data_IF_060672493815
#
_entry.id   IF_060672493815
#
_cell.length_a   1.000
_cell.length_b   1.000
_cell.length_c   1.000
_cell.angle_alpha   90.00
_cell.angle_beta   90.00
_cell.angle_gamma   90.00
#
_symmetry.space_group_name_H-M   'P 1'
#
loop_
_entity.id
_entity.type
_entity.pdbx_description
1 polymer ?
#
# COMPACT_ATOMS: atom_id res chain seq x y z
N UNK A 1 -3.69 8.05 15.37
CA UNK A 1 -3.16 9.33 15.02
C UNK A 1 -1.99 8.42 13.48
N UNK A 2 -1.90 9.16 12.25
CA UNK A 2 -0.68 9.20 11.03
C UNK A 2 0.22 9.23 11.81
N UNK A 3 1.62 8.17 10.95
CA UNK A 3 2.65 8.43 11.40
C UNK A 3 3.19 9.16 10.15
N UNK A 4 2.89 8.70 9.30
CA UNK A 4 2.84 9.32 7.97
C UNK A 4 1.77 10.30 7.18
N UNK A 5 2.04 11.83 7.13
CA UNK A 5 1.26 12.40 6.19
C UNK A 5 1.15 12.69 4.87
N UNK A 6 -0.10 12.89 4.07
CA UNK A 6 0.33 12.76 2.50
C UNK A 6 -0.60 13.49 1.88
N UNK A 7 0.12 13.67 0.75
CA UNK A 7 -0.25 14.71 0.19
C UNK A 7 0.18 14.47 -1.55
N UNK A 8 -0.76 15.41 -2.42
CA UNK A 8 -0.38 15.43 -4.21
C UNK A 8 0.14 16.36 -3.95
N UNK A 9 1.52 15.92 -4.77
CA UNK A 9 2.67 16.59 -5.33
C UNK A 9 1.65 17.71 -6.66
N UNK A 10 1.89 18.99 -6.34
CA UNK A 10 0.82 19.99 -7.44
C UNK A 10 1.71 20.00 -8.75
N UNK A 11 3.13 19.78 -8.73
CA UNK A 11 3.70 19.99 -10.17
C UNK A 11 3.68 18.23 -10.75
N UNK A 12 3.86 17.18 -10.35
CA UNK A 12 3.84 15.91 -10.97
C UNK A 12 2.42 14.72 -10.62
N UNK A 13 1.51 15.80 -10.00
CA UNK A 13 0.41 14.70 -9.38
C UNK A 13 0.52 12.98 -9.35
N UNK A 14 1.76 13.75 -8.07
CA UNK A 14 1.87 11.73 -7.24
C UNK A 14 1.51 11.80 -5.77
N UNK A 15 1.21 11.44 -5.34
CA UNK A 15 1.85 11.13 -3.82
C UNK A 15 3.02 11.59 -3.62
N UNK A 16 3.21 12.31 -2.24
CA UNK A 16 4.56 12.81 -1.23
C UNK A 16 4.10 12.68 -0.21
N UNK A 17 4.95 12.06 0.85
CA UNK A 17 5.08 12.08 2.39
C UNK A 17 5.36 13.08 3.07
N UNK A 18 4.74 13.46 4.06
CA UNK A 18 5.82 13.45 5.29
C UNK A 18 5.80 13.03 6.55
N UNK A 19 7.07 12.87 7.37
CA UNK A 19 7.25 12.16 8.90
C UNK A 19 7.42 13.61 10.02
N UNK A 20 6.84 13.30 11.35
CA UNK A 20 7.32 14.10 11.94
C UNK A 20 8.62 13.36 12.61
N UNK A 21 8.36 12.27 12.38
CA UNK A 21 9.77 11.63 13.27
C UNK A 21 10.40 10.96 12.53
N UNK A 22 11.39 10.94 12.30
CA UNK A 22 12.06 10.11 10.90
C UNK A 22 12.40 8.83 11.47
N UNK A 23 12.06 8.29 12.26
CA UNK A 23 11.85 6.82 12.36
C UNK A 23 10.74 6.12 10.99
N UNK A 24 9.80 6.92 10.68
CA UNK A 24 8.91 6.33 9.93
C UNK A 24 9.72 6.91 8.28
N UNK A 25 10.68 7.46 7.89
CA UNK A 25 11.22 7.81 6.93
C UNK A 25 10.99 6.88 5.15
N UNK A 26 11.88 5.77 5.50
CA UNK A 26 11.38 4.54 4.99
C UNK A 26 10.54 4.20 4.64
N UNK A 27 9.19 4.31 5.76
CA UNK A 27 8.08 3.84 5.71
C UNK A 27 6.93 4.54 4.34
N UNK A 28 7.26 6.08 4.97
CA UNK A 28 6.91 7.08 3.87
C UNK A 28 7.02 6.67 1.90
N UNK A 29 8.54 6.61 2.48
CA UNK A 29 9.46 6.16 0.97
C UNK A 29 8.68 5.00 0.10
N UNK A 30 8.72 4.39 0.82
CA UNK A 30 8.16 2.64 0.30
C UNK A 30 6.82 2.80 -0.04
N UNK A 31 5.59 3.27 0.92
CA UNK A 31 4.44 3.88 0.47
C UNK A 31 4.40 4.66 -0.97
N UNK A 32 5.11 5.78 -0.65
CA UNK A 32 4.71 6.92 -1.95
C UNK A 32 5.67 6.23 -3.26
N UNK A 33 6.17 5.52 -3.05
CA UNK A 33 7.13 4.90 -4.19
C UNK A 33 6.38 3.36 -4.84
N UNK A 34 7.07 2.57 -3.79
CA UNK A 34 6.98 1.06 -4.23
C UNK A 34 5.14 1.07 -4.12
N UNK A 35 4.36 1.46 -3.49
CA UNK A 35 2.48 1.40 -3.83
C UNK A 35 2.35 2.09 -4.81
N UNK A 36 2.66 3.45 -4.86
CA UNK A 36 2.57 4.54 -5.30
C UNK A 36 0.89 4.95 -5.43
N UNK A 37 0.91 5.08 -7.10
CA UNK A 37 -0.61 5.33 -7.48
C UNK A 37 -1.37 3.80 -8.08
N UNK A 38 -0.59 2.96 -7.54
CA UNK A 38 -1.19 1.51 -7.98
C UNK A 38 -2.13 0.99 -6.88
N UNK A 39 -3.32 1.00 -7.89
CA UNK A 39 -4.26 0.15 -6.49
C UNK A 39 -4.11 -1.12 -6.25
N UNK A 40 -3.95 -2.09 -7.38
CA UNK A 40 -3.61 -3.80 -7.09
C UNK A 40 -2.79 -3.56 -6.06
N UNK A 41 -1.64 -3.15 -6.17
CA UNK A 41 -0.26 -3.23 -5.12
C UNK A 41 -0.47 -2.66 -4.02
N UNK A 42 -1.33 -1.62 -3.54
CA UNK A 42 -1.80 -1.08 -2.55
C UNK A 42 -2.62 -2.11 -1.76
N UNK A 43 -3.54 -2.80 -2.59
CA UNK A 43 -4.73 -4.04 -2.16
C UNK A 43 -3.83 -5.30 -1.73
N UNK A 44 -2.19 -5.63 -2.22
CA UNK A 44 -1.87 -6.87 -1.86
C UNK A 44 -1.37 -5.95 -0.61
N UNK A 45 -0.53 -5.23 -0.48
CA UNK A 45 0.00 -4.58 0.75
C UNK A 45 -1.23 -4.64 2.05
N UNK A 46 -2.69 -4.42 1.62
CA UNK A 46 -3.45 -4.65 2.48
C UNK A 46 -3.81 -6.23 2.76
N UNK A 47 -3.77 -7.16 2.13
CA UNK A 47 -3.54 -8.29 2.05
C UNK A 47 -2.95 -8.96 2.65
N UNK A 48 -2.15 -9.06 3.09
CA UNK A 48 -0.46 -8.99 3.09
C UNK A 48 -0.66 -8.90 4.70
N UNK A 49 -0.45 -7.76 5.09
CA UNK A 49 -1.15 -6.98 6.64
C UNK A 49 -1.72 -7.88 6.90
N UNK A 50 -3.37 -8.16 6.78
CA UNK A 50 -4.50 -8.44 7.13
C UNK A 50 -4.06 -10.19 7.53
N UNK A 51 -3.72 -11.02 6.53
CA UNK A 51 -2.93 -12.48 6.60
C UNK A 51 -2.35 -12.83 7.56
N UNK A 52 -1.06 -12.11 7.83
CA UNK A 52 -0.57 -11.89 8.80
C UNK A 52 -0.77 -11.75 10.38
N UNK A 53 -1.48 -10.12 10.28
CA UNK A 53 -2.03 -10.25 11.54
C UNK A 53 -3.07 -11.02 12.11
N UNK A 54 -3.56 -12.14 11.21
CA UNK A 54 -4.25 -13.91 11.55
C UNK A 54 -3.51 -14.87 11.59
N UNK A 55 -2.26 -14.79 11.71
CA UNK A 55 -0.97 -15.45 12.28
C UNK A 55 -1.08 -16.11 10.75
N UNK A 56 -2.14 -15.83 9.83
CA UNK A 56 -1.47 -16.45 8.17
C UNK A 56 -0.31 -16.27 7.70
N UNK A 57 0.29 -16.92 6.74
CA UNK A 57 1.55 -16.50 6.01
C UNK A 57 1.00 -15.60 4.60
N UNK A 58 1.72 -14.69 4.24
CA UNK A 58 1.11 -13.72 3.31
C UNK A 58 0.94 -14.62 2.15
N UNK A 59 -0.33 -14.60 1.17
CA UNK A 59 -0.69 -15.13 -0.20
C UNK A 59 0.31 -15.05 -0.86
N UNK A 60 1.49 -14.70 -1.06
CA UNK A 60 2.55 -14.63 -2.04
C UNK A 60 3.72 -13.83 -1.36
N UNK A 61 4.86 -13.84 -1.76
CA UNK A 61 5.60 -13.03 -1.67
C UNK A 61 6.25 -11.55 -2.31
N UNK A 62 6.38 -10.39 -1.30
CA UNK A 62 6.55 -9.06 -1.79
C UNK A 62 7.11 -8.87 -2.79
N UNK A 63 7.36 -8.48 -3.68
CA UNK A 63 8.22 -8.65 -5.11
C UNK A 63 8.04 -7.07 -5.65
N UNK A 64 9.04 -6.68 -5.42
CA UNK A 64 9.40 -5.18 -6.22
C UNK A 64 10.76 -4.65 -6.46
N UNK A 65 11.48 -4.06 -7.60
CA UNK A 65 12.02 -3.85 -8.13
C UNK A 65 13.26 -2.98 -7.08
N UNK A 66 12.44 -2.07 -6.42
CA UNK A 66 13.29 -0.70 -5.43
C UNK A 66 13.04 -1.55 -4.42
N UNK A 67 12.30 -2.40 -3.58
CA UNK A 67 12.09 -2.48 -2.02
C UNK A 67 12.38 -4.27 -1.57
N UNK A 68 13.63 -4.53 -1.05
CA UNK A 68 12.74 -6.13 -0.70
C UNK A 68 11.86 -5.54 0.58
N UNK A 69 10.26 -6.32 1.19
CA UNK A 69 9.46 -6.48 1.99
C UNK A 69 9.36 -7.36 2.59
N UNK A 70 9.24 -7.84 4.02
CA UNK A 70 8.35 -8.77 4.54
C UNK A 70 7.80 -8.29 5.11
N UNK A 71 6.31 -8.87 5.31
CA UNK A 71 5.38 -9.07 6.53
C UNK A 71 5.79 -10.40 7.30
N UNK A 72 5.79 -9.67 8.74
CA UNK A 72 5.86 -10.59 10.37
C UNK A 72 4.45 -9.99 11.07
N UNK A 73 4.17 -11.04 12.22
CA UNK A 73 3.34 -11.20 13.08
C UNK A 73 3.29 -9.81 13.98
N UNK A 74 4.58 -9.66 13.91
CA UNK A 74 5.13 -8.36 15.18
C UNK A 74 5.63 -7.18 14.44
N UNK A 75 6.20 -6.87 12.97
CA UNK A 75 6.73 -6.49 12.05
C UNK A 75 6.62 -6.26 10.64
N UNK A 76 6.62 -4.84 10.18
CA UNK A 76 6.98 -4.80 8.44
C UNK A 76 8.57 -4.53 8.56
N UNK A 77 9.21 -5.28 7.72
CA UNK A 77 10.63 -5.50 7.46
C UNK A 77 10.38 -4.60 6.23
N UNK A 78 11.41 -3.92 5.66
CA UNK A 78 11.50 -2.68 4.46
C UNK A 78 13.64 -2.63 4.37
N UNK A 79 14.10 -3.20 3.22
CA UNK A 79 15.26 -3.14 2.91
C UNK A 79 14.85 -2.63 1.41
N UNK A 80 15.79 -1.15 1.32
CA UNK A 80 15.90 -0.39 0.06
C UNK A 80 17.09 -0.86 -0.32
N UNK A 81 16.65 -1.48 -2.38
CA UNK A 81 17.83 -2.17 -2.88
C UNK A 81 18.54 -1.05 -3.29
N UNK A 82 18.50 0.42 -3.58
CA UNK A 82 19.23 1.13 -3.94
C UNK A 82 20.04 2.09 -3.15
N UNK A 83 19.86 1.88 -2.12
CA UNK A 83 20.43 2.49 -1.03
C UNK A 83 20.79 1.40 0.17
N UNK A 84 22.29 1.57 0.16
CA UNK A 84 23.11 0.53 0.83
C UNK A 84 22.85 1.08 2.82
N UNK A 85 22.47 0.02 3.48
CA UNK A 85 21.85 -0.25 4.08
C UNK A 85 21.17 0.80 4.98
N UNK A 86 20.08 1.29 3.92
CA UNK A 86 18.49 1.79 4.25
C UNK A 86 17.55 0.64 4.63
N UNK A 87 17.92 0.38 5.90
CA UNK A 87 16.77 -1.03 6.13
C UNK A 87 16.16 -0.10 7.60
N UNK A 88 14.54 -0.20 7.50
CA UNK A 88 13.38 -0.17 8.49
C UNK A 88 12.89 -1.68 9.12
N UNK A 89 12.78 -1.35 10.67
CA UNK A 89 11.24 -2.51 11.30
C UNK A 89 10.57 -1.24 11.83
N UNK A 90 9.03 -1.86 11.42
CA UNK A 90 7.86 -0.77 11.81
C UNK A 90 7.23 -1.95 12.96
N UNK A 91 6.79 -1.64 13.46
CA UNK A 91 5.38 -2.64 14.45
C UNK A 91 4.64 -2.32 13.48
N UNK A 92 3.70 -3.98 13.45
CA UNK A 92 2.78 -4.50 12.27
C UNK A 92 1.58 -3.83 12.31
N UNK A 93 1.01 -3.21 13.79
CA UNK A 93 0.25 -2.52 14.09
C UNK A 93 0.08 -0.74 13.51
N UNK A 94 1.18 -0.42 13.47
CA UNK A 94 1.89 0.67 12.53
C UNK A 94 1.90 0.74 11.20
N UNK A 95 2.46 -0.12 10.81
CA UNK A 95 2.61 -0.48 9.41
C UNK A 95 1.18 -0.99 8.55
N UNK A 96 0.47 -1.47 9.66
CA UNK A 96 -0.95 -1.84 8.70
C UNK A 96 -1.79 -0.74 8.87
N UNK A 97 -1.86 0.34 10.14
CA UNK A 97 -2.41 1.91 9.96
C UNK A 97 -2.05 2.65 9.06
N UNK A 98 -0.86 2.75 8.55
CA UNK A 98 -0.10 3.61 7.53
C UNK A 98 -0.70 3.30 6.17
N UNK A 99 -0.74 1.86 5.93
CA UNK A 99 -1.23 1.36 4.93
C UNK A 99 -2.50 1.51 4.37
N UNK A 100 -3.71 1.14 5.61
CA UNK A 100 -5.27 2.01 5.61
C UNK A 100 -5.10 3.08 5.20
N UNK A 101 -4.29 3.78 5.66
CA UNK A 101 -4.41 5.57 5.76
C UNK A 101 -3.69 5.99 3.79
N UNK A 102 -2.59 5.40 3.72
CA UNK A 102 -2.62 5.46 2.16
C UNK A 102 -3.48 4.92 1.21
N UNK A 103 -4.50 3.94 1.50
CA UNK A 103 -5.54 3.08 0.76
C UNK A 103 -6.44 4.40 0.64
N UNK A 104 -6.95 5.03 2.00
CA UNK A 104 -7.87 6.24 2.13
C UNK A 104 -7.27 7.29 1.56
N UNK A 105 -6.21 7.75 1.37
CA UNK A 105 -5.69 9.04 0.56
C UNK A 105 -5.87 8.65 -0.84
N UNK A 106 -5.40 7.56 -0.96
CA UNK A 106 -5.65 7.08 -2.56
C UNK A 106 -7.12 7.06 -2.82
N UNK A 107 -7.77 6.68 -2.69
CA UNK A 107 -8.92 6.82 -3.10
C UNK A 107 -10.05 8.14 -3.11
N UNK A 108 -9.31 8.53 -2.55
CA UNK A 108 -9.88 10.13 -2.24
C UNK A 108 -9.38 11.52 -3.25
N UNK A 109 -8.49 10.62 -3.80
CA UNK A 109 -8.24 11.50 -5.06
C UNK A 109 -8.92 11.77 -6.30
N UNK A 110 -9.43 12.58 -7.26
CA UNK A 110 -9.33 12.58 -8.27
C UNK A 110 -8.96 11.58 -9.56
N UNK A 111 -10.22 10.89 -9.95
CA UNK A 111 -9.75 9.72 -11.24
C UNK A 111 -8.76 10.36 -11.89
N UNK A 112 -7.99 9.73 -12.69
CA UNK A 112 -7.50 10.26 -13.67
C UNK A 112 -8.23 10.18 -15.09
N UNK A 113 -8.31 10.64 -15.99
CA UNK A 113 -8.79 10.90 -16.81
C UNK A 113 -8.31 9.79 -18.17
N UNK A 114 -7.89 8.61 -18.18
CA UNK A 114 -7.44 7.64 -19.22
C UNK A 114 -8.96 6.92 -19.53
N UNK A 115 -8.63 5.99 -20.65
CA UNK A 115 -9.21 5.29 -21.03
C UNK A 115 -8.80 3.93 -20.59
N UNK A 116 -10.02 3.05 -19.69
CA UNK A 116 -9.58 1.93 -19.03
C UNK A 116 -10.47 1.03 -19.95
N UNK A 117 -9.99 -0.40 -19.91
CA UNK A 117 -10.70 -1.80 -20.65
C UNK A 117 -11.45 -2.27 -19.55
N UNK A 118 -10.63 -2.33 -18.61
CA UNK A 118 -11.40 -3.45 -17.60
C UNK A 118 -12.53 -2.99 -16.53
N UNK A 119 -13.42 -3.24 -16.60
CA UNK A 119 -15.03 -2.15 -15.68
C UNK A 119 -14.30 -0.43 -15.91
N UNK A 120 -14.75 0.06 -17.18
CA UNK A 120 -14.51 1.30 -17.51
C UNK A 120 -15.85 1.85 -16.77
N UNK A 121 -17.20 1.43 -16.17
CA UNK A 121 -18.36 1.51 -15.68
C UNK A 121 -18.29 1.40 -14.13
N UNK A 122 -17.17 1.11 -13.44
CA UNK A 122 -16.64 1.53 -12.06
C UNK A 122 -15.81 2.49 -11.70
N UNK A 123 -15.70 3.13 -10.46
CA UNK A 123 -14.38 3.97 -9.76
C UNK A 123 -13.39 2.54 -10.10
N UNK A 124 -12.07 3.72 -10.42
CA UNK A 124 -10.63 2.62 -10.75
C UNK A 124 -10.34 2.02 -9.64
N UNK A 125 -10.48 2.29 -8.05
CA UNK A 125 -10.78 1.68 -6.93
C UNK A 125 -11.30 0.50 -6.84
N UNK A 126 -12.56 0.49 -7.40
CA UNK A 126 -13.45 -0.75 -7.03
C UNK A 126 -13.16 -1.46 -8.62
N UNK A 127 -12.70 -1.47 -9.65
CA UNK A 127 -12.53 -2.36 -10.92
C UNK A 127 -10.96 -3.14 -10.37
N UNK A 128 -10.07 -1.93 -9.99
CA UNK A 128 -8.56 -2.81 -9.34
C UNK A 128 -9.39 -3.96 -8.00
N UNK A 129 -10.76 -3.69 -7.08
CA UNK A 129 -10.67 -4.56 -5.93
C UNK A 129 -11.84 -6.06 -6.68
N UNK A 130 -12.07 -5.71 -7.62
CA UNK A 130 -12.72 -6.44 -9.05
C UNK A 130 -11.52 -7.70 -8.97
N UNK A 131 -10.83 -7.01 -10.05
CA UNK A 131 -9.74 -7.60 -10.89
C UNK A 131 -9.10 -8.47 -9.54
N UNK A 132 -8.66 -7.91 -8.47
CA UNK A 132 -7.67 -8.39 -7.74
C UNK A 132 -8.33 -9.68 -7.07
N UNK A 133 -9.54 -9.64 -6.52
CA UNK A 133 -10.41 -10.65 -6.09
C UNK A 133 -10.72 -11.81 -7.15
N UNK A 134 -11.09 -11.23 -8.40
CA UNK A 134 -10.79 -12.62 -10.08
C UNK A 134 -9.73 -13.08 -9.87
N UNK A 135 -8.03 -12.65 -9.24
CA UNK A 135 -6.59 -13.00 -9.96
C UNK A 135 -6.63 -13.36 -8.81
N UNK A 136 -7.26 -14.00 -7.51
CA UNK A 136 -6.80 -14.68 -6.13
C UNK A 136 -7.65 -15.54 -5.69
N UNK A 137 -9.43 -15.35 -6.56
CA UNK A 137 -10.20 -16.31 -6.11
C UNK A 137 -10.60 -16.05 -4.80
N UNK A 138 -10.84 -14.79 -3.80
CA UNK A 138 -11.00 -14.84 -2.96
C UNK A 138 -11.34 -13.10 -2.46
N UNK A 139 -12.51 -13.29 -1.59
CA UNK A 139 -12.79 -11.76 -1.43
C UNK A 139 -11.92 -10.91 -0.35
N UNK A 140 -11.48 -10.21 -0.76
CA UNK A 140 -10.29 -8.90 -0.11
C UNK A 140 -10.85 -8.78 1.59
N UNK A 141 -9.91 -8.73 2.15
CA UNK A 141 -10.02 -9.19 3.51
C UNK A 141 -10.65 -7.83 4.38
N UNK A 142 -10.61 -6.80 3.38
CA UNK A 142 -10.93 -5.40 3.92
C UNK A 142 -12.31 -4.72 3.28
N UNK A 143 -12.85 -6.13 2.80
CA UNK A 143 -14.72 -5.63 1.87
C UNK A 143 -15.17 -5.29 3.10
N UNK A 144 -15.99 -4.29 3.64
CA UNK A 144 -17.10 -3.79 4.50
C UNK A 144 -16.21 -3.08 5.61
N UNK A 145 -14.95 -2.96 5.65
CA UNK A 145 -14.62 -1.99 6.49
C UNK A 145 -13.61 -0.93 5.99
N UNK A 146 -12.95 -1.00 4.57
CA UNK A 146 -12.66 -0.04 3.74
C UNK A 146 -12.93 0.39 2.49
N UNK A 147 -13.89 -0.69 2.11
CA UNK A 147 -14.56 -0.82 0.57
C UNK A 147 -15.63 -0.55 0.81
#
# INVERSE_FOLDING_TARGET
MSVVSLRIDPTFRRPVYQVEDQRYDLLGEWLTTDLGTFFLVTLDALAMADDVARGEPPFEAWSSENYAVSFTPSALLITNSWVPGAEGEFPADVAQAAIEDYWRFLVAQPERSVVREYRPDLPEWQANLLRWEEKWGRTHPYRGRLF
#
